data_IF_005630388032
#
_entry.id   IF_005630388032
#
_cell.length_a   1.000
_cell.length_b   1.000
_cell.length_c   1.000
_cell.angle_alpha   90.00
_cell.angle_beta   90.00
_cell.angle_gamma   90.00
#
_symmetry.space_group_name_H-M   'P 1'
#
loop_
_entity.id
_entity.type
_entity.pdbx_description
1 polymer ?
#
# COMPACT_ATOMS: atom_id res chain seq x y z
N UNK A 1 10.55 23.79 -21.31
CA UNK A 1 11.12 23.74 -20.35
C UNK A 1 11.27 24.61 -19.43
N UNK A 2 11.08 26.07 -20.14
CA UNK A 2 11.03 27.35 -19.66
C UNK A 2 9.80 27.63 -18.66
N UNK A 3 9.13 27.22 -18.60
CA UNK A 3 8.36 27.50 -17.64
C UNK A 3 8.21 26.95 -16.25
N UNK A 4 8.93 26.14 -16.39
CA UNK A 4 9.66 25.58 -14.61
C UNK A 4 10.45 26.56 -14.19
N UNK A 5 10.98 27.63 -14.90
CA UNK A 5 11.83 28.99 -14.26
C UNK A 5 10.70 30.32 -13.23
N UNK A 6 9.50 30.15 -14.01
CA UNK A 6 8.89 30.84 -13.39
C UNK A 6 7.42 29.90 -11.89
N UNK A 7 7.54 28.69 -11.89
CA UNK A 7 7.47 27.71 -11.18
C UNK A 7 7.98 28.20 -9.31
N UNK A 8 8.95 28.75 -9.55
CA UNK A 8 9.60 29.37 -7.96
C UNK A 8 10.31 27.69 -7.60
N UNK A 9 10.05 27.32 -6.15
CA UNK A 9 10.55 26.13 -5.56
C UNK A 9 9.45 25.13 -4.77
N UNK A 10 8.22 25.28 -5.86
CA UNK A 10 6.87 24.30 -5.45
C UNK A 10 7.55 23.14 -5.16
N UNK A 11 6.18 22.27 -4.44
CA UNK A 11 6.66 20.63 -4.15
C UNK A 11 5.41 20.04 -3.81
N UNK A 12 5.07 19.67 -4.88
CA UNK A 12 3.99 18.12 -4.25
C UNK A 12 3.82 18.01 -2.86
N UNK A 13 5.15 17.80 -2.09
CA UNK A 13 5.11 17.15 -0.83
C UNK A 13 4.43 18.13 0.16
N UNK A 14 4.10 19.44 0.08
CA UNK A 14 4.55 20.46 0.70
C UNK A 14 2.19 20.69 0.66
N UNK A 15 1.61 20.28 -0.32
CA UNK A 15 0.11 19.99 -0.29
C UNK A 15 -0.48 19.29 1.33
N UNK A 16 -1.03 20.40 1.55
CA UNK A 16 -1.75 20.15 2.97
C UNK A 16 -2.53 18.80 2.83
N UNK A 17 -3.35 18.28 1.54
CA UNK A 17 -4.46 17.75 1.68
C UNK A 17 -3.22 16.01 1.99
N UNK A 18 -2.13 16.17 1.04
CA UNK A 18 -1.19 15.16 0.63
C UNK A 18 -0.68 14.47 1.88
N UNK A 19 -0.41 16.15 2.54
CA UNK A 19 0.81 15.56 4.11
C UNK A 19 -0.48 15.33 4.98
N UNK A 20 -2.11 15.48 5.05
CA UNK A 20 -2.79 14.92 5.96
C UNK A 20 -3.09 13.82 5.31
N UNK A 21 -3.68 12.87 4.61
CA UNK A 21 -3.50 11.49 4.06
C UNK A 21 -2.20 10.69 4.59
N UNK A 22 -1.27 11.15 4.51
CA UNK A 22 0.18 10.56 5.59
C UNK A 22 0.24 10.64 6.89
N UNK A 23 -0.64 11.31 7.40
CA UNK A 23 -0.35 11.45 9.04
C UNK A 23 -2.24 10.57 9.98
N UNK A 24 -2.57 10.28 8.46
CA UNK A 24 -4.47 9.78 9.20
C UNK A 24 -4.27 8.49 8.91
N UNK A 25 -3.22 7.31 7.91
CA UNK A 25 -3.34 6.31 8.06
C UNK A 25 -3.76 5.42 8.81
N UNK A 26 -2.18 5.75 10.31
CA UNK A 26 -2.12 5.71 11.63
C UNK A 26 -3.24 5.70 12.19
N UNK A 27 -3.63 6.85 12.61
CA UNK A 27 -4.91 7.14 13.43
C UNK A 27 -5.72 6.39 12.81
N UNK A 28 -6.34 5.92 11.99
CA UNK A 28 -7.59 5.38 10.94
C UNK A 28 -7.52 4.15 10.88
N UNK A 29 -6.31 3.21 11.10
CA UNK A 29 -6.02 1.90 11.38
C UNK A 29 -5.84 1.72 13.23
N UNK A 30 -5.99 2.31 13.91
CA UNK A 30 -6.05 2.44 15.24
C UNK A 30 -7.51 2.29 15.55
N UNK A 31 -8.28 3.17 15.16
CA UNK A 31 -9.66 3.51 15.31
C UNK A 31 -10.15 2.05 14.71
N UNK A 32 -9.55 1.80 13.52
CA UNK A 32 -10.25 0.31 13.07
C UNK A 32 -10.01 -0.97 13.93
N UNK A 33 -8.70 -1.36 14.56
CA UNK A 33 -8.77 -2.26 15.00
C UNK A 33 -9.43 -2.29 16.50
N UNK A 34 -9.57 -0.88 17.61
CA UNK A 34 -9.93 -0.44 18.51
C UNK A 34 -11.64 -1.11 18.61
N UNK A 35 -12.00 -0.22 17.26
CA UNK A 35 -13.13 -0.22 17.27
C UNK A 35 -14.06 -1.86 16.73
N UNK A 36 -13.37 -1.94 15.84
CA UNK A 36 -14.05 -3.50 14.55
C UNK A 36 -13.30 -5.10 15.13
N UNK A 37 -12.11 -4.82 15.58
CA UNK A 37 -11.64 -5.40 16.11
C UNK A 37 -11.17 -6.13 17.53
N UNK A 38 -10.22 -5.37 18.42
CA UNK A 38 -10.39 -5.70 19.30
C UNK A 38 -11.32 -5.68 20.14
N UNK A 39 -12.77 -5.04 20.57
CA UNK A 39 -13.63 -4.82 21.66
C UNK A 39 -14.50 -5.62 20.89
N UNK A 40 -14.53 -6.74 19.64
CA UNK A 40 -14.69 -7.47 19.75
C UNK A 40 -14.79 -9.38 19.78
N UNK A 41 -13.20 -9.20 20.00
CA UNK A 41 -12.25 -10.33 20.53
C UNK A 41 -12.04 -10.76 18.83
N UNK A 42 -12.30 -10.08 18.00
CA UNK A 42 -11.74 -10.45 16.76
C UNK A 42 -10.13 -9.88 16.34
N UNK A 43 -9.90 -10.73 15.23
CA UNK A 43 -8.37 -10.49 14.60
C UNK A 43 -8.56 -10.11 12.52
N UNK A 44 -7.64 -9.54 12.59
CA UNK A 44 -7.01 -9.71 10.82
C UNK A 44 -7.50 -11.05 10.40
N UNK A 45 -6.52 -11.89 10.94
CA UNK A 45 -7.06 -13.54 10.77
C UNK A 45 -8.53 -14.00 10.89
N UNK A 46 -8.63 -13.77 12.09
CA UNK A 46 -10.34 -14.21 12.00
C UNK A 46 -11.33 -13.60 11.11
N UNK A 47 -11.42 -12.08 10.91
CA UNK A 47 -12.33 -11.61 9.88
C UNK A 47 -12.00 -12.06 8.09
N UNK A 48 -10.85 -13.11 8.05
CA UNK A 48 -10.60 -13.21 6.66
C UNK A 48 -10.72 -14.38 6.51
N UNK A 49 -10.79 -15.54 7.43
CA UNK A 49 -10.16 -16.86 7.91
C UNK A 49 -11.69 -17.55 8.81
N UNK A 50 -10.85 -17.52 9.91
CA UNK A 50 -11.18 -19.10 10.82
C UNK A 50 -12.75 -18.05 11.44
N UNK A 51 -13.48 -17.38 10.80
CA UNK A 51 -14.42 -16.96 11.18
C UNK A 51 -14.91 -15.81 10.48
N UNK A 52 -14.50 -16.17 9.42
CA UNK A 52 -15.09 -15.36 7.78
C UNK A 52 -16.76 -15.57 8.19
N UNK A 53 -17.35 -14.34 8.13
CA UNK A 53 -18.76 -13.92 8.07
C UNK A 53 -19.46 -12.45 6.98
N UNK A 54 -18.12 -11.82 6.23
CA UNK A 54 -18.45 -10.65 5.50
C UNK A 54 -19.24 -10.31 6.59
N UNK A 55 -18.57 -9.29 7.77
CA UNK A 55 -19.27 -8.31 8.83
C UNK A 55 -19.07 -7.20 8.61
N UNK A 56 -19.21 -6.18 9.22
CA UNK A 56 -18.72 -4.84 9.02
C UNK A 56 -17.12 -4.32 9.27
N UNK A 57 -16.82 -5.66 10.11
CA UNK A 57 -15.27 -5.22 10.43
C UNK A 57 -14.29 -6.01 9.14
N UNK A 58 -14.91 -7.42 8.33
CA UNK A 58 -14.36 -7.46 7.06
C UNK A 58 -14.35 -5.97 6.44
N UNK A 59 -16.13 -5.46 6.02
CA UNK A 59 -16.55 -4.50 4.83
C UNK A 59 -15.36 -3.22 5.08
N UNK A 60 -15.24 -3.47 6.11
CA UNK A 60 -14.38 -1.96 6.55
C UNK A 60 -12.37 -2.45 6.25
N UNK A 61 -12.64 -3.62 6.38
CA UNK A 61 -10.79 -3.88 6.20
C UNK A 61 -11.01 -4.02 4.86
N UNK A 62 -12.23 -4.39 3.96
CA UNK A 62 -11.60 -4.38 2.53
C UNK A 62 -11.68 -3.55 1.92
N UNK A 63 -12.53 -2.01 2.90
CA UNK A 63 -12.71 -0.54 1.71
C UNK A 63 -10.77 -0.07 2.52
N UNK A 64 -10.38 -0.39 3.75
CA UNK A 64 -8.89 0.19 3.78
C UNK A 64 -8.18 -0.39 2.81
N UNK A 65 -8.01 -1.92 2.69
CA UNK A 65 -7.40 -2.07 1.47
C UNK A 65 -7.27 -1.87 0.36
N UNK A 66 -8.70 -1.19 -0.12
CA UNK A 66 -8.94 -0.57 -1.37
C UNK A 66 -8.23 0.53 -1.62
N UNK A 67 -8.48 1.65 -0.19
CA UNK A 67 -8.06 2.57 -0.52
C UNK A 67 -6.21 2.80 -0.30
N UNK A 68 -5.92 2.29 0.25
CA UNK A 68 -4.09 1.72 -0.07
C UNK A 68 -3.82 1.40 -1.69
N UNK A 69 -4.59 0.63 -1.95
CA UNK A 69 -4.35 0.05 -3.43
C UNK A 69 -4.64 1.36 -4.30
N UNK A 70 -5.61 1.77 -4.34
CA UNK A 70 -5.96 3.72 -4.94
C UNK A 70 -4.72 4.23 -4.68
N UNK A 71 -4.32 3.97 -3.43
CA UNK A 71 -2.93 5.00 -3.27
C UNK A 71 -1.99 4.89 -3.97
N UNK A 72 -1.55 3.32 -3.73
CA UNK A 72 -0.11 2.66 -4.53
C UNK A 72 -0.27 2.96 -6.02
N UNK A 73 -1.80 2.82 -6.76
CA UNK A 73 -2.08 3.26 -8.11
C UNK A 73 -1.79 5.14 -8.35
N UNK A 74 -2.12 5.64 -7.83
CA UNK A 74 -2.09 6.97 -7.87
C UNK A 74 -0.49 7.45 -7.92
N UNK A 75 0.23 6.84 -6.55
CA UNK A 75 1.74 6.74 -6.82
C UNK A 75 2.64 6.05 -8.18
N UNK A 76 2.28 5.53 -8.63
CA UNK A 76 2.21 4.90 -9.68
C UNK A 76 2.18 5.30 -11.09
N UNK A 77 1.13 6.19 -11.09
CA UNK A 77 0.46 7.22 -12.02
C UNK A 77 1.30 8.32 -11.83
N UNK A 78 1.76 8.90 -10.87
CA UNK A 78 2.49 10.10 -10.91
C UNK A 78 3.86 9.89 -10.97
N UNK A 79 4.37 8.90 -10.74
CA UNK A 79 5.74 8.40 -11.13
C UNK A 79 5.89 8.51 -12.81
N UNK A 80 4.98 7.72 -13.59
CA UNK A 80 5.13 7.93 -14.77
C UNK A 80 4.99 9.32 -15.70
N UNK A 81 3.76 9.93 -15.09
CA UNK A 81 3.76 11.97 -15.49
C UNK A 81 5.05 12.11 -15.10
N UNK A 82 6.21 11.99 -14.01
CA UNK A 82 7.12 12.79 -13.81
C UNK A 82 8.34 12.06 -15.00
N UNK A 83 7.85 10.74 -15.14
CA UNK A 83 9.32 10.70 -15.85
C UNK A 83 9.17 10.54 -17.55
N UNK A 84 8.09 10.35 -17.91
CA UNK A 84 7.57 11.34 -19.19
C UNK A 84 7.86 12.78 -19.31
N UNK A 85 8.00 13.31 -18.05
CA UNK A 85 7.58 14.93 -18.60
C UNK A 85 8.90 15.71 -18.66
N UNK A 86 9.71 14.52 -17.17
CA UNK A 86 11.15 15.79 -17.29
C UNK A 86 12.42 14.50 -16.63
N UNK A 87 11.93 13.68 -17.07
CA UNK A 87 13.08 12.28 -16.75
C UNK A 87 13.44 11.70 -15.22
N UNK A 88 13.80 10.67 -15.25
CA UNK A 88 14.18 10.00 -13.94
C UNK A 88 15.65 10.47 -12.89
N UNK A 89 16.07 10.24 -13.70
CA UNK A 89 17.55 11.53 -13.74
C UNK A 89 17.51 12.85 -13.17
N UNK A 90 16.43 13.28 -13.08
CA UNK A 90 16.00 15.07 -13.05
C UNK A 90 15.75 15.13 -11.97
N UNK A 91 16.05 16.48 -11.30
CA UNK A 91 16.02 16.75 -9.87
C UNK A 91 14.22 17.44 -9.69
N UNK A 92 13.69 17.79 -8.79
CA UNK A 92 12.55 18.54 -8.59
C UNK A 92 12.71 20.17 -8.66
N UNK A 93 11.65 21.03 -8.75
CA UNK A 93 11.86 22.53 -8.56
C UNK A 93 12.99 22.76 -7.44
N UNK A 94 12.88 21.82 -6.29
CA UNK A 94 13.94 21.79 -5.50
C UNK A 94 15.12 21.58 -4.91
N UNK A 95 15.72 20.70 -5.84
CA UNK A 95 17.15 20.42 -6.15
C UNK A 95 17.14 18.77 -5.65
N UNK A 96 15.97 18.66 -5.02
CA UNK A 96 15.89 17.07 -4.66
C UNK A 96 15.90 15.92 -5.75
N UNK A 97 16.44 14.83 -5.71
CA UNK A 97 16.27 13.90 -6.94
C UNK A 97 15.11 13.16 -6.74
N UNK A 98 14.13 12.99 -7.72
CA UNK A 98 13.17 12.27 -8.09
C UNK A 98 13.49 10.85 -7.56
N UNK A 99 14.32 9.91 -7.61
CA UNK A 99 13.97 8.53 -7.04
C UNK A 99 13.87 8.12 -5.59
N UNK A 100 13.80 9.52 -5.12
CA UNK A 100 13.15 9.61 -3.42
C UNK A 100 11.69 9.27 -3.67
N UNK A 101 11.35 9.17 -4.65
CA UNK A 101 9.38 9.10 -4.46
C UNK A 101 9.49 7.32 -4.54
N UNK A 102 10.69 6.54 -5.03
CA UNK A 102 10.07 5.36 -4.81
C UNK A 102 10.03 4.60 -3.55
N UNK A 103 11.15 5.22 -2.76
CA UNK A 103 10.64 4.95 -1.36
C UNK A 103 9.09 4.35 -0.82
N UNK A 104 8.29 5.73 -1.17
CA UNK A 104 7.16 5.50 -1.30
C UNK A 104 5.86 4.77 -2.28
N UNK A 105 6.57 4.40 -3.02
CA UNK A 105 6.09 2.96 -3.92
C UNK A 105 6.30 1.71 -3.32
N UNK A 106 6.43 1.42 -2.20
CA UNK A 106 6.98 0.53 -1.16
C UNK A 106 5.86 0.68 0.03
N UNK A 107 6.39 1.57 0.47
CA UNK A 107 5.28 1.81 1.53
C UNK A 107 3.47 1.60 1.25
N UNK A 108 3.18 0.29 2.67
CA UNK A 108 1.50 -0.14 2.29
C UNK A 108 1.19 0.66 3.51
N UNK A 109 0.29 1.17 3.74
CA UNK A 109 -0.34 1.81 4.95
C UNK A 109 -0.88 0.43 6.14
N UNK A 110 -1.59 -0.16 5.61
CA UNK A 110 -1.95 -1.14 6.48
C UNK A 110 -1.47 -2.59 5.72
N UNK A 111 0.01 -2.78 6.33
CA UNK A 111 0.84 -3.71 5.58
C UNK A 111 -0.33 -4.91 6.42
N UNK A 112 -0.66 -5.31 7.71
CA UNK A 112 -1.21 -6.33 8.25
C UNK A 112 -1.98 -6.75 7.25
N UNK A 113 -3.54 -6.06 6.17
CA UNK A 113 -4.29 -6.32 5.23
C UNK A 113 -3.85 -7.03 4.39
N UNK A 114 -2.38 -6.61 3.96
CA UNK A 114 -1.81 -6.92 2.89
C UNK A 114 -1.61 -8.83 2.56
N UNK A 115 -0.52 -8.57 4.55
CA UNK A 115 0.02 -9.84 4.59
C UNK A 115 -0.81 -10.94 4.82
N UNK A 116 -2.08 -10.93 5.48
CA UNK A 116 -2.83 -11.97 5.98
C UNK A 116 -2.87 -12.99 4.22
N UNK A 117 -3.28 -11.74 3.07
CA UNK A 117 -3.66 -13.30 1.79
C UNK A 117 -2.46 -14.05 1.74
N UNK A 118 -0.87 -13.46 1.81
CA UNK A 118 -0.32 -14.78 1.96
C UNK A 118 0.08 -15.76 3.19
N UNK A 119 -0.51 -15.23 4.44
CA UNK A 119 -0.49 -16.46 4.91
C UNK A 119 -1.70 -17.31 5.00
N UNK A 120 -2.86 -16.66 4.27
CA UNK A 120 -4.06 -17.88 4.50
C UNK A 120 -3.41 -18.51 2.87
N UNK A 121 -3.23 -18.38 1.92
CA UNK A 121 -2.35 -19.10 0.53
C UNK A 121 -1.53 -19.84 1.03
N UNK A 122 -0.69 -19.62 1.99
CA UNK A 122 0.42 -20.55 2.25
C UNK A 122 -0.04 -21.55 3.45
N UNK A 123 -1.16 -21.22 3.84
CA UNK A 123 -1.86 -22.47 5.18
C UNK A 123 -2.60 -22.95 4.29
N UNK A 124 -3.60 -22.77 3.29
CA UNK A 124 -4.31 -23.86 1.89
C UNK A 124 -3.16 -24.69 1.22
N UNK A 125 -2.08 -24.09 0.81
CA UNK A 125 -1.00 -25.17 0.41
C UNK A 125 -0.63 -25.95 1.14
N UNK A 126 -0.16 -25.90 2.44
CA UNK A 126 0.62 -26.70 3.20
C UNK A 126 -0.47 -27.91 3.35
N UNK A 127 -1.70 -27.43 3.16
CA UNK A 127 -2.92 -28.63 4.01
C UNK A 127 -3.54 -29.30 2.71
N UNK A 128 -3.68 -28.75 1.48
CA UNK A 128 -4.22 -29.00 0.51
C UNK A 128 -3.06 -29.02 -1.02
N UNK A 129 -2.07 -28.57 -0.86
CA UNK A 129 -0.91 -27.86 -1.90
C UNK A 129 -0.19 -29.81 -2.13
N UNK A 130 -0.65 -30.35 -3.55
CA UNK A 130 0.04 -30.93 -4.34
C UNK A 130 1.70 -30.35 -4.44
N UNK A 131 2.69 -30.84 -3.57
CA UNK A 131 4.00 -31.00 -3.75
C UNK A 131 4.78 -32.18 -4.82
N UNK A 132 5.01 -31.11 -5.84
CA UNK A 132 5.28 -31.24 -7.35
C UNK A 132 7.16 -32.01 -7.17
N UNK A 133 6.74 -33.15 -7.32
CA UNK A 133 8.54 -33.43 -6.97
C UNK A 133 9.57 -32.45 -7.73
N UNK A 134 10.80 -31.96 -7.50
CA UNK A 134 11.56 -31.36 -7.68
C UNK A 134 12.14 -32.21 -9.42
N UNK A 135 12.61 -31.23 -9.98
CA UNK A 135 12.65 -31.39 -11.51
C UNK A 135 14.29 -31.14 -11.56
N UNK A 136 15.02 -31.91 -10.60
CA UNK A 136 16.11 -32.61 -9.99
C UNK A 136 16.44 -33.76 -10.94
N UNK A 137 16.48 -34.12 -12.16
CA UNK A 137 17.03 -34.92 -12.69
C UNK A 137 17.82 -35.03 -14.69
N UNK A 138 17.72 -33.85 -14.74
CA UNK A 138 17.92 -33.49 -16.17
C UNK A 138 19.74 -32.68 -16.21
N UNK A 139 20.90 -33.07 -15.60
CA UNK A 139 22.09 -32.45 -15.85
C UNK A 139 22.85 -33.57 -15.75
#
# INVERSE_FOLDING_TARGET
QEIRKRLGNGSGQESPGFRALLRLYQPIWNSFKENYLDKHGLNVKKIYDSEYGHDDAYVVAEALAEFDELFQKFRYEHMQLIHRTIGFGSNSLKGRPVEILEEGMRHKFYPELWEIRSHMTDAWGAEYGMKRDSLGGLH
#
